data_IF_612751944528
#
_entry.id   IF_612751944528
#
_cell.length_a   1.000
_cell.length_b   1.000
_cell.length_c   1.000
_cell.angle_alpha   90.00
_cell.angle_beta   90.00
_cell.angle_gamma   90.00
#
_symmetry.space_group_name_H-M   'P 1'
#
loop_
_entity.id
_entity.type
_entity.pdbx_description
1 polymer ?
#
# COMPACT_ATOMS: atom_id res chain seq x y z
N UNK A 1 26.96 -11.11 6.80
CA UNK A 1 25.40 -11.07 6.73
C UNK A 1 24.74 -10.15 7.08
N UNK A 2 23.97 -9.57 6.55
CA UNK A 2 23.58 -8.12 7.52
C UNK A 2 21.73 -8.99 7.84
N UNK A 3 21.44 -9.03 9.13
CA UNK A 3 20.47 -9.34 10.28
C UNK A 3 19.70 -7.92 10.44
N UNK A 4 18.34 -8.40 10.78
CA UNK A 4 17.45 -7.45 11.14
C UNK A 4 17.92 -6.34 12.25
N UNK A 5 18.55 -6.52 13.08
CA UNK A 5 19.67 -5.62 14.41
C UNK A 5 20.42 -5.14 13.57
N UNK A 6 20.85 -5.29 12.38
CA UNK A 6 21.78 -4.54 11.78
C UNK A 6 21.18 -3.21 10.98
N UNK A 7 20.02 -3.31 10.81
CA UNK A 7 19.07 -2.86 10.44
C UNK A 7 18.21 -1.57 10.78
N UNK A 8 17.48 -2.58 12.14
CA UNK A 8 16.24 -1.65 12.52
C UNK A 8 16.74 -1.39 14.29
N UNK A 9 16.46 -0.60 14.57
CA UNK A 9 17.26 -0.32 16.41
C UNK A 9 16.03 -1.30 16.89
N UNK A 10 16.45 -1.97 17.84
CA UNK A 10 15.80 -2.72 19.17
C UNK A 10 14.15 -2.55 19.17
N UNK A 11 14.15 -1.50 19.24
CA UNK A 11 12.36 -0.99 19.83
C UNK A 11 11.79 -0.88 18.67
N UNK A 12 12.15 -1.26 17.30
CA UNK A 12 11.35 -1.73 16.23
C UNK A 12 11.39 -2.89 15.45
N UNK A 13 12.21 -4.10 16.13
CA UNK A 13 11.76 -5.17 15.89
C UNK A 13 10.58 -5.76 15.87
N UNK A 14 10.21 -5.74 16.87
CA UNK A 14 8.65 -5.86 17.92
C UNK A 14 7.48 -6.19 16.35
N UNK A 15 7.79 -4.57 15.48
CA UNK A 15 7.09 -4.32 15.03
C UNK A 15 6.87 -4.80 12.99
N UNK A 16 8.24 -5.61 13.09
CA UNK A 16 8.54 -6.11 11.45
C UNK A 16 8.56 -7.43 12.01
N UNK A 17 8.05 -8.43 13.11
CA UNK A 17 8.68 -9.64 12.96
C UNK A 17 7.73 -10.15 12.32
N UNK A 18 6.47 -9.98 12.07
CA UNK A 18 5.56 -10.23 10.77
C UNK A 18 6.27 -10.60 9.68
N UNK A 19 7.49 -9.71 9.18
CA UNK A 19 8.18 -9.43 7.96
C UNK A 19 9.28 -10.01 8.33
N UNK A 20 10.09 -10.03 9.15
CA UNK A 20 11.78 -10.44 9.21
C UNK A 20 12.04 -11.43 10.68
N UNK A 21 13.01 -12.70 10.19
CA UNK A 21 13.44 -13.63 11.00
C UNK A 21 14.21 -13.09 11.26
N UNK A 22 14.64 -12.74 13.08
CA UNK A 22 16.05 -11.91 14.09
C UNK A 22 16.99 -12.97 13.54
N UNK A 23 16.83 -14.76 12.81
CA UNK A 23 18.11 -15.53 13.00
C UNK A 23 18.15 -15.60 11.55
N UNK A 24 17.74 -14.67 10.46
CA UNK A 24 17.59 -14.70 9.12
C UNK A 24 18.55 -13.47 8.54
N UNK A 25 18.79 -13.73 7.50
CA UNK A 25 19.35 -12.46 6.59
C UNK A 25 17.86 -11.95 6.31
N UNK A 26 18.02 -10.28 5.87
CA UNK A 26 17.18 -9.62 5.78
C UNK A 26 16.66 -10.36 4.25
N UNK A 27 17.40 -11.09 3.46
CA UNK A 27 16.61 -10.80 2.02
C UNK A 27 16.15 -11.92 2.18
N UNK A 28 15.83 -12.54 2.88
CA UNK A 28 14.93 -14.03 2.91
C UNK A 28 13.44 -13.09 3.29
N UNK A 29 13.62 -12.65 3.63
CA UNK A 29 11.99 -11.85 3.95
C UNK A 29 11.97 -11.86 2.46
N UNK A 30 12.06 -11.24 1.55
CA UNK A 30 11.63 -11.02 -0.06
C UNK A 30 11.52 -12.51 -0.85
N UNK A 31 12.01 -13.27 -0.15
CA UNK A 31 12.19 -14.74 -0.70
C UNK A 31 10.78 -15.69 0.09
N UNK A 32 10.37 -15.20 1.60
CA UNK A 32 9.47 -15.87 1.69
C UNK A 32 8.08 -15.20 2.15
N UNK A 33 8.39 -13.58 1.19
CA UNK A 33 7.01 -13.07 1.21
C UNK A 33 5.58 -13.26 1.34
N UNK A 34 5.85 -14.28 0.18
CA UNK A 34 4.34 -14.89 -0.39
C UNK A 34 3.43 -15.30 0.76
N UNK A 35 3.84 -16.28 1.27
CA UNK A 35 3.81 -17.17 2.73
C UNK A 35 3.42 -16.10 3.60
N UNK A 36 4.27 -15.61 4.10
CA UNK A 36 4.46 -14.35 5.05
C UNK A 36 2.77 -13.54 4.86
N UNK A 37 2.30 -12.71 3.48
CA UNK A 37 1.49 -11.75 3.43
C UNK A 37 0.40 -12.67 3.38
N UNK A 38 0.02 -13.85 2.60
CA UNK A 38 -0.96 -14.89 3.20
C UNK A 38 -1.41 -15.35 4.13
N UNK A 39 -0.20 -14.96 5.36
CA UNK A 39 -0.49 -15.65 6.31
C UNK A 39 -1.21 -14.25 7.25
N UNK A 40 -1.11 -13.04 7.35
CA UNK A 40 -0.86 -11.17 7.59
C UNK A 40 -2.24 -10.48 6.83
N UNK A 41 -2.45 -10.91 5.64
CA UNK A 41 -3.56 -10.62 4.88
C UNK A 41 -5.02 -10.93 5.82
N UNK A 42 -5.64 -10.00 6.00
CA UNK A 42 -7.29 -9.56 5.65
C UNK A 42 -7.39 -9.01 4.74
N UNK A 43 -7.92 -9.65 3.57
CA UNK A 43 -8.33 -8.78 2.51
C UNK A 43 -9.97 -8.20 2.92
N UNK A 44 -10.09 -7.00 2.34
CA UNK A 44 -11.06 -6.11 2.57
C UNK A 44 -11.97 -5.83 1.81
N UNK A 45 -11.78 -6.49 0.45
CA UNK A 45 -12.17 -5.84 -0.96
C UNK A 45 -13.12 -7.02 -1.91
N UNK A 46 -13.94 -7.69 -0.95
CA UNK A 46 -14.59 -8.95 -1.81
C UNK A 46 -15.79 -8.24 -2.44
N UNK A 47 -16.56 -7.30 -2.12
CA UNK A 47 -17.64 -6.22 -2.57
C UNK A 47 -17.01 -5.30 -4.31
N UNK A 48 -15.64 -5.55 -4.21
CA UNK A 48 -15.04 -4.51 -5.56
C UNK A 48 -15.44 -5.84 -6.72
N UNK A 49 -15.51 -5.07 -7.96
CA UNK A 49 -15.28 -6.39 -9.22
C UNK A 49 -13.49 -6.12 -9.39
N UNK A 50 -13.23 -7.85 -10.14
CA UNK A 50 -11.43 -7.88 -10.07
C UNK A 50 -11.84 -8.12 -11.76
N UNK A 51 -10.56 -7.35 -12.17
CA UNK A 51 -10.25 -7.44 -13.73
C UNK A 51 -10.21 -6.30 -14.50
N UNK A 52 -11.35 -5.60 -13.66
CA UNK A 52 -12.35 -4.65 -14.34
C UNK A 52 -11.73 -2.91 -13.33
N UNK A 53 -11.68 -1.74 -14.15
CA UNK A 53 -11.62 -0.77 -13.60
C UNK A 53 -12.94 -0.29 -12.99
N UNK A 54 -12.38 0.05 -11.54
CA UNK A 54 -13.72 0.46 -11.07
C UNK A 54 -14.69 1.65 -11.73
N UNK A 55 -16.03 1.25 -11.78
CA UNK A 55 -16.42 2.44 -12.80
C UNK A 55 -16.99 3.63 -11.79
N UNK A 56 -16.53 4.18 -10.52
CA UNK A 56 -16.88 4.79 -9.36
C UNK A 56 -15.82 4.65 -8.29
N UNK A 57 -15.75 5.98 -7.53
CA UNK A 57 -14.92 5.88 -6.10
C UNK A 57 -15.62 4.98 -5.41
N UNK A 58 -14.97 4.35 -4.78
CA UNK A 58 -15.77 4.00 -3.26
C UNK A 58 -15.08 4.21 -2.00
N UNK A 59 -15.49 4.68 -0.50
CA UNK A 59 -14.67 4.65 0.63
C UNK A 59 -15.01 3.64 1.74
N UNK A 60 -13.82 3.05 1.88
CA UNK A 60 -13.57 1.79 2.65
C UNK A 60 -13.16 2.56 4.00
N UNK A 61 -14.18 2.04 4.85
CA UNK A 61 -14.29 2.70 6.66
C UNK A 61 -15.30 1.43 7.26
N UNK A 62 -14.07 1.46 8.43
CA UNK A 62 -14.80 0.46 9.45
C UNK A 62 -15.36 -1.09 9.18
N UNK A 63 -14.01 -1.89 7.84
CA UNK A 63 -14.40 -2.60 7.33
C UNK A 63 -15.87 -2.62 5.98
N UNK A 64 -16.22 -1.39 6.18
CA UNK A 64 -17.65 -1.49 4.84
C UNK A 64 -16.96 -0.72 3.83
N UNK A 65 -17.59 -1.01 2.07
CA UNK A 65 -17.42 -0.64 1.16
C UNK A 65 -18.23 0.13 0.89
N UNK A 66 -18.23 1.59 0.84
CA UNK A 66 -19.31 2.60 0.87
C UNK A 66 -19.38 3.11 -0.71
N UNK A 67 -20.36 3.38 -1.51
CA UNK A 67 -19.85 3.68 -2.72
C UNK A 67 -20.10 5.48 -2.98
N UNK A 68 -19.57 6.10 -3.22
CA UNK A 68 -19.27 7.22 -3.20
C UNK A 68 -20.41 7.96 -3.73
N UNK A 69 -21.28 8.49 -3.27
CA UNK A 69 -22.85 9.24 -3.63
C UNK A 69 -22.90 10.88 -3.82
N UNK A 70 -24.06 11.40 -3.82
CA UNK A 70 -24.20 12.97 -3.80
C UNK A 70 -23.75 13.60 -2.29
N UNK A 71 -24.20 12.62 -1.62
CA UNK A 71 -24.00 13.22 0.28
C UNK A 71 -22.53 12.68 0.56
N UNK A 72 -21.39 12.33 -0.20
CA UNK A 72 -20.06 12.61 0.33
C UNK A 72 -19.11 14.03 0.21
N UNK A 73 -18.66 14.08 0.69
CA UNK A 73 -17.51 15.42 0.49
C UNK A 73 -16.01 15.14 0.83
N UNK A 74 -15.69 14.30 -0.18
CA UNK A 74 -14.11 14.55 -0.30
C UNK A 74 -12.93 15.33 -0.56
N UNK A 75 -11.56 15.02 0.70
CA UNK A 75 -10.83 15.98 0.07
C UNK A 75 -9.50 15.30 -0.08
N UNK A 76 -9.28 14.81 -1.68
CA UNK A 76 -7.99 14.24 -2.06
C UNK A 76 -6.74 14.42 -1.48
N UNK A 77 -6.25 15.20 -0.69
CA UNK A 77 -5.28 15.68 -0.41
C UNK A 77 -3.63 14.59 0.45
N UNK A 78 -2.96 15.15 0.34
CA UNK A 78 -1.29 14.09 0.78
C UNK A 78 -2.26 13.09 2.01
N UNK A 79 -2.09 11.67 1.53
CA UNK A 79 -3.16 10.44 2.37
C UNK A 79 -1.49 10.59 3.56
N UNK A 80 -0.18 10.46 3.18
CA UNK A 80 0.80 10.34 4.21
C UNK A 80 0.79 11.51 5.60
N UNK A 81 0.54 12.89 4.83
CA UNK A 81 0.03 13.65 6.13
C UNK A 81 -0.99 14.30 6.48
N UNK A 82 -1.83 12.78 6.63
CA UNK A 82 -3.35 12.74 7.10
C UNK A 82 -4.16 13.97 6.80
N UNK A 83 -4.30 14.12 5.57
CA UNK A 83 -4.74 15.72 4.76
C UNK A 83 -6.41 14.67 3.66
N UNK A 84 -5.80 13.60 3.28
CA UNK A 84 -7.12 12.91 2.85
C UNK A 84 -8.50 13.09 4.15
N UNK A 85 -9.25 13.63 3.95
CA UNK A 85 -10.75 13.12 4.47
C UNK A 85 -11.48 13.45 3.59
N UNK A 86 -12.44 12.55 4.46
CA UNK A 86 -13.98 12.00 3.92
C UNK A 86 -15.02 12.13 5.19
N UNK A 87 -16.36 13.27 4.20
CA UNK A 87 -17.29 13.49 5.09
C UNK A 87 -18.37 13.02 4.46
N UNK A 88 -19.11 12.48 5.19
CA UNK A 88 -20.81 11.63 4.68
C UNK A 88 -21.79 12.20 5.72
N UNK A 89 -22.87 12.73 4.99
CA UNK A 89 -24.13 13.53 5.75
C UNK A 89 -23.50 14.37 6.79
N UNK A 90 -22.31 15.11 6.61
CA UNK A 90 -21.77 16.20 7.66
C UNK A 90 -20.85 15.18 8.91
N UNK A 91 -21.00 13.87 8.59
CA UNK A 91 -20.05 13.44 9.76
C UNK A 91 -18.71 13.15 8.98
N UNK A 92 -17.74 13.71 9.81
CA UNK A 92 -16.05 13.04 9.12
C UNK A 92 -16.40 11.36 9.52
N UNK A 93 -15.44 11.13 8.58
CA UNK A 93 -15.19 9.48 8.59
C UNK A 93 -13.56 9.41 9.02
N UNK A 94 -13.08 9.72 10.17
CA UNK A 94 -11.95 9.85 10.21
C UNK A 94 -10.57 8.32 10.22
N UNK A 95 -10.30 8.52 9.23
CA UNK A 95 -9.06 7.22 8.58
C UNK A 95 -9.78 5.98 7.39
N UNK A 96 -10.93 7.06 7.23
CA UNK A 96 -11.53 6.35 5.69
C UNK A 96 -10.38 6.65 4.47
N UNK A 97 -10.35 5.42 3.81
CA UNK A 97 -9.96 4.64 2.36
C UNK A 97 -10.43 5.56 1.55
N UNK A 98 -10.14 6.31 0.50
CA UNK A 98 -10.80 6.54 -1.39
C UNK A 98 -10.04 5.24 -1.82
N UNK A 99 -10.69 5.04 -2.62
CA UNK A 99 -10.07 3.83 -4.02
C UNK A 99 -11.16 4.73 -4.85
N UNK A 100 -10.22 5.23 -5.18
CA UNK A 100 -11.05 6.25 -7.00
C UNK A 100 -11.51 5.33 -8.24
N UNK A 101 -12.58 6.01 -8.72
CA UNK A 101 -12.86 5.27 -10.02
C UNK A 101 -11.74 4.78 -10.50
N UNK A 102 -11.44 4.39 -12.04
CA UNK A 102 -10.75 3.72 -12.62
C UNK A 102 -9.35 3.10 -12.15
N UNK A 103 -9.50 3.39 -10.85
CA UNK A 103 -8.33 2.31 -10.31
C UNK A 103 -8.72 0.31 -10.67
N UNK A 104 -7.60 -0.60 -10.34
CA UNK A 104 -7.61 -1.63 -11.31
C UNK A 104 -7.30 -2.26 -9.92
N UNK A 105 -8.61 -3.55 -9.43
CA UNK A 105 -7.70 -4.58 -8.14
C UNK A 105 -7.93 -6.00 -9.19
N UNK A 106 -6.88 -6.64 -9.71
CA UNK A 106 -6.79 -8.11 -10.18
C UNK A 106 -6.95 -9.04 -9.23
N UNK A 107 -7.02 -8.60 -7.87
CA UNK A 107 -7.11 -9.63 -6.80
C UNK A 107 -7.93 -9.87 -5.97
N UNK A 108 -8.12 -10.95 -5.40
CA UNK A 108 -9.01 -11.13 -4.14
C UNK A 108 -7.94 -10.66 -2.75
N UNK A 109 -6.74 -11.17 -2.72
CA UNK A 109 -5.92 -11.05 -1.68
C UNK A 109 -5.00 -9.58 -1.61
N UNK A 110 -5.74 -8.91 -1.46
CA UNK A 110 -5.39 -7.21 -1.39
C UNK A 110 -6.01 -6.33 -0.13
N UNK A 111 -5.47 -6.39 0.50
CA UNK A 111 -5.27 -5.71 1.53
C UNK A 111 -4.86 -4.16 1.81
N UNK A 112 -6.03 -3.04 2.08
CA UNK A 112 -6.01 -1.88 2.34
C UNK A 112 -6.24 -1.28 3.91
N UNK A 113 -5.37 -0.59 3.98
CA UNK A 113 -5.07 -0.02 5.42
C UNK A 113 -5.88 1.45 5.67
N UNK A 114 -6.17 2.17 6.64
CA UNK A 114 -6.54 3.05 7.04
C UNK A 114 -6.44 4.42 6.72
N UNK A 115 -7.45 5.40 6.05
CA UNK A 115 -6.75 6.23 5.44
C UNK A 115 -5.76 6.81 3.78
N UNK A 116 -5.64 5.20 3.25
CA UNK A 116 -5.19 4.72 2.21
C UNK A 116 -5.80 5.93 1.10
N UNK A 117 -5.18 6.40 0.17
CA UNK A 117 -5.45 7.15 -1.06
C UNK A 117 -5.05 6.05 -2.37
N UNK A 118 -5.84 5.74 -3.29
CA UNK A 118 -5.61 4.46 -4.28
C UNK A 118 -5.99 5.79 -5.55
N UNK A 119 -5.21 6.05 -6.24
CA UNK A 119 -5.85 6.97 -7.56
C UNK A 119 -6.13 6.11 -8.87
N UNK A 120 -6.98 6.80 -9.42
CA UNK A 120 -7.24 6.86 -11.02
C UNK A 120 -6.37 5.90 -12.02
N UNK A 121 -6.49 5.02 -12.23
CA UNK A 121 -5.22 4.29 -13.06
C UNK A 121 -4.75 3.23 -12.59
N UNK A 122 -4.31 3.38 -11.34
CA UNK A 122 -3.66 2.25 -10.31
C UNK A 122 -4.08 1.21 -10.64
N UNK A 123 -2.65 0.34 -10.77
CA UNK A 123 -3.41 -1.03 -11.28
C UNK A 123 -2.76 -2.18 -10.01
N UNK A 124 -3.32 -2.96 -9.07
CA UNK A 124 -2.88 -3.51 -8.25
C UNK A 124 -2.99 -5.05 -8.74
N UNK A 125 -2.33 -5.92 -7.87
CA UNK A 125 -2.53 -7.60 -8.31
C UNK A 125 -2.31 -7.81 -7.32
N UNK A 126 -2.37 -8.95 -6.22
CA UNK A 126 -2.20 -9.33 -5.06
C UNK A 126 -1.03 -10.19 -5.45
N UNK A 127 -0.49 -11.80 -4.36
CA UNK A 127 -1.19 -10.81 -2.50
C UNK A 127 -0.23 -9.42 -2.33
N UNK A 128 -0.88 -8.33 -1.42
CA UNK A 128 -0.93 -7.37 -1.78
C UNK A 128 -0.99 -6.52 -0.22
N UNK A 129 -0.14 -6.21 0.50
CA UNK A 129 -0.80 -5.63 1.80
C UNK A 129 -0.32 -3.73 1.55
N UNK A 130 -1.22 -3.20 1.72
CA UNK A 130 -1.07 -1.39 2.14
C UNK A 130 -1.72 -0.82 3.13
N UNK A 131 -0.07 -0.70 4.46
CA UNK A 131 -0.37 -0.19 4.89
C UNK A 131 -1.47 1.51 5.10
N UNK A 132 -1.25 1.59 6.52
CA UNK A 132 -2.02 3.23 7.01
C UNK A 132 -1.44 3.90 5.98
N UNK A 133 -2.45 5.06 5.88
CA UNK A 133 -1.63 6.99 5.55
C UNK A 133 -1.07 6.58 4.05
N UNK A 134 -0.60 5.66 3.46
CA UNK A 134 -0.16 5.38 2.22
C UNK A 134 -1.06 5.60 1.27
N UNK A 135 -0.14 6.51 -0.46
CA UNK A 135 -0.50 6.51 -1.65
C UNK A 135 -0.80 5.60 -2.49
N UNK A 136 -0.85 5.34 -2.95
CA UNK A 136 -1.12 4.67 -4.34
C UNK A 136 -1.40 5.51 -5.41
N UNK A 137 -0.53 6.36 -6.00
CA UNK A 137 -0.88 7.04 -7.28
C UNK A 137 -0.81 6.50 -8.49
N UNK A 138 -1.80 7.67 -9.45
CA UNK A 138 -2.28 7.23 -10.56
C UNK A 138 -1.03 6.39 -11.76
N UNK A 139 -1.65 5.19 -12.29
CA UNK A 139 -0.82 4.50 -12.84
C UNK A 139 0.21 3.59 -12.19
N UNK A 140 0.15 3.76 -10.82
CA UNK A 140 1.32 2.24 -10.41
C UNK A 140 1.02 1.24 -10.76
N UNK A 141 2.14 0.24 -10.98
CA UNK A 141 1.75 -1.39 -11.37
C UNK A 141 2.40 -1.91 -9.90
N UNK A 142 2.02 -2.39 -9.58
CA UNK A 142 1.88 -3.44 -8.17
C UNK A 142 1.63 -5.02 -8.73
N UNK A 143 2.61 -5.47 -8.93
CA UNK A 143 2.64 -7.40 -9.13
C UNK A 143 3.36 -7.90 -8.25
N UNK A 144 3.47 -9.41 -8.52
CA UNK A 144 3.75 -10.31 -7.65
C UNK A 144 3.39 -10.24 -6.25
N UNK A 145 4.45 -10.73 -5.11
CA UNK A 145 4.56 -10.25 -3.36
C UNK A 145 4.18 -9.08 -3.22
N UNK A 146 4.11 -8.28 -3.01
CA UNK A 146 4.23 -6.95 -2.47
C UNK A 146 3.44 -6.26 -0.62
N UNK A 147 4.80 -6.02 -0.47
CA UNK A 147 4.25 -5.35 1.32
C UNK A 147 4.44 -3.67 1.32
N UNK A 148 3.49 -3.13 1.79
CA UNK A 148 3.88 -1.29 1.64
C UNK A 148 3.52 -0.80 2.97
N UNK A 149 4.40 -0.44 3.31
CA UNK A 149 4.07 -0.34 4.66
C UNK A 149 3.33 1.45 4.90
N UNK A 150 3.81 2.10 6.41
CA UNK A 150 2.66 2.79 6.47
C UNK A 150 3.12 4.34 6.26
N UNK A 151 2.44 5.24 5.65
CA UNK A 151 2.91 6.47 5.39
C UNK A 151 3.96 6.12 3.96
N UNK A 152 3.85 5.36 3.14
CA UNK A 152 4.40 5.30 1.87
C UNK A 152 3.39 5.80 0.65
N UNK A 153 4.61 6.32 -0.46
CA UNK A 153 3.86 6.85 -1.40
C UNK A 153 4.88 5.59 -2.77
N UNK A 154 3.81 5.26 -3.07
CA UNK A 154 4.00 4.47 -4.91
C UNK A 154 3.52 5.39 -5.68
N UNK A 155 4.59 5.93 -6.34
CA UNK A 155 4.23 7.11 -7.08
C UNK A 155 3.59 6.77 -8.83
N UNK A 156 3.73 7.78 -9.43
CA UNK A 156 2.88 7.75 -10.60
C UNK A 156 3.49 7.14 -11.28
N UNK A 157 3.55 6.05 -12.34
CA UNK A 157 3.76 4.97 -13.12
C UNK A 157 4.73 4.34 -12.73
N UNK A 158 4.47 4.57 -11.32
CA UNK A 158 5.56 3.14 -10.31
C UNK A 158 5.21 1.83 -10.51
N UNK A 159 6.49 1.15 -10.83
CA UNK A 159 6.82 -0.56 -10.96
C UNK A 159 6.93 -0.74 -9.49
N UNK A 160 6.60 -1.55 -8.69
CA UNK A 160 6.49 -2.71 -8.02
C UNK A 160 6.52 -4.11 -7.91
N UNK A 161 7.32 -4.90 -8.16
CA UNK A 161 7.31 -6.68 -7.90
C UNK A 161 8.23 -6.95 -7.07
N UNK A 162 7.60 -7.89 -6.70
CA UNK A 162 8.08 -8.64 -5.19
C UNK A 162 8.74 -8.16 -4.22
N UNK A 163 8.61 -6.64 -3.77
CA UNK A 163 8.98 -5.41 -3.11
C UNK A 163 8.51 -5.71 -2.11
N UNK A 164 9.13 -5.47 -0.68
CA UNK A 164 9.10 -4.90 0.56
C UNK A 164 8.99 -3.61 1.08
N UNK A 165 8.41 -2.04 0.78
CA UNK A 165 8.44 -0.47 1.01
C UNK A 165 8.25 -0.52 2.69
N UNK A 166 9.14 -0.11 4.00
CA UNK A 166 8.88 0.20 4.82
C UNK A 166 8.53 1.64 5.41
N UNK A 167 7.96 1.53 6.50
CA UNK A 167 7.46 2.89 6.64
C UNK A 167 7.89 4.57 6.06
N UNK A 168 7.51 5.10 5.72
CA UNK A 168 7.51 6.20 5.25
C UNK A 168 8.43 6.13 3.41
N UNK A 169 8.43 5.21 3.37
CA UNK A 169 9.13 5.37 1.88
C UNK A 169 8.44 5.60 0.73
N UNK A 170 9.32 6.33 -0.06
CA UNK A 170 8.83 6.92 -1.04
C UNK A 170 9.36 6.05 -2.19
N UNK A 171 8.99 6.16 -3.07
CA UNK A 171 9.14 5.94 -4.54
C UNK A 171 8.16 6.68 -5.86
N UNK A 172 8.26 7.90 -5.48
CA UNK A 172 7.27 8.88 -5.81
C UNK A 172 6.89 8.84 -6.95
N UNK A 173 7.91 8.78 -8.11
CA UNK A 173 8.37 9.59 -9.75
C UNK A 173 8.67 7.93 -10.31
N UNK A 174 8.08 7.51 -11.32
CA UNK A 174 8.09 6.94 -12.40
C UNK A 174 9.43 5.63 -12.09
N UNK A 175 9.26 4.86 -10.91
CA UNK A 175 10.74 3.98 -10.44
C UNK A 175 10.12 2.99 -10.88
N UNK A 176 11.30 1.97 -10.57
CA UNK A 176 10.75 0.21 -10.55
C UNK A 176 11.97 -0.43 -9.45
N UNK A 177 10.68 -1.06 -9.02
CA UNK A 177 11.16 -2.07 -7.79
C UNK A 177 11.28 -3.39 -7.80
N UNK A 178 12.01 -4.15 -8.05
CA UNK A 178 11.96 -5.65 -8.24
C UNK A 178 12.51 -5.83 -7.40
N UNK A 179 12.60 -7.14 -6.48
CA UNK A 179 13.19 -7.86 -6.00
C UNK A 179 13.96 -7.40 -4.28
N UNK A 180 13.22 -6.21 -4.17
CA UNK A 180 13.73 -5.75 -3.31
C UNK A 180 13.29 -4.82 -2.14
N UNK A 181 13.74 -4.74 -1.04
CA UNK A 181 13.46 -4.19 0.33
C UNK A 181 13.92 -2.80 0.56
N UNK A 182 12.41 -1.50 0.66
CA UNK A 182 12.96 -0.24 0.47
C UNK A 182 12.77 0.18 1.97
N UNK A 183 14.12 0.57 2.57
CA UNK A 183 14.13 1.10 4.11
C UNK A 183 13.45 2.18 4.29
N UNK A 184 12.91 2.24 5.61
CA UNK A 184 12.50 3.37 6.45
C UNK A 184 12.61 4.70 5.87
N UNK A 185 11.98 6.08 5.64
CA UNK A 185 12.02 7.03 5.28
C UNK A 185 12.79 7.41 3.99
N UNK A 186 13.30 6.34 3.07
CA UNK A 186 13.63 6.58 2.50
C UNK A 186 13.04 7.10 1.04
N UNK A 187 13.64 8.02 0.28
CA UNK A 187 13.18 8.87 -0.78
C UNK A 187 13.94 8.35 -2.08
N UNK A 188 13.06 7.65 -3.18
CA UNK A 188 14.10 7.83 -4.38
C UNK A 188 13.64 8.89 -5.20
N UNK A 189 15.09 9.13 -5.62
CA UNK A 189 15.09 10.24 -6.75
C UNK A 189 13.97 9.61 -7.97
N UNK A 190 13.63 10.86 -8.56
CA UNK A 190 12.59 10.34 -9.59
C UNK A 190 13.41 8.96 -10.91
N UNK A 191 12.90 8.40 -11.41
CA UNK A 191 12.99 7.29 -12.72
C UNK A 191 14.42 5.87 -11.87
N UNK A 192 14.23 5.99 -10.27
CA UNK A 192 15.23 5.11 -9.74
C UNK A 192 14.62 3.60 -10.05
N UNK A 193 16.16 2.94 -10.41
CA UNK A 193 15.53 1.65 -10.66
C UNK A 193 16.42 0.33 -9.43
N UNK A 194 15.39 -0.12 -8.47
CA UNK A 194 16.36 -1.70 -8.00
C UNK A 194 15.79 -2.66 -8.48
N UNK A 195 16.93 -3.64 -8.89
CA UNK A 195 16.60 -4.27 -10.01
C UNK A 195 17.76 -6.24 -9.12
#
# INVERSE_FOLDING_TARGET
MIYPHDFFPEGDLAALEDLFELNQPVWQAVASLEERLRALLHPNLEKLPVGEPLSRTYVLYEGELLPVGPDFKLVLADATKEKLKVELDGRVLTGASVLCAGAVFMDREIEIGRGVLVEPGAYLKGPLFVGDFTEIRQGAYIRGKCYVGRRCVVGHTTEMKNTIMLDGAKAGHFAYLGDSILGREVNLGAGTKLA
#
